data_IF_911992004700
#
_entry.id   IF_911992004700
#
_cell.length_a   1.000
_cell.length_b   1.000
_cell.length_c   1.000
_cell.angle_alpha   90.00
_cell.angle_beta   90.00
_cell.angle_gamma   90.00
#
_symmetry.space_group_name_H-M   'P 1'
#
loop_
_entity.id
_entity.type
_entity.pdbx_description
1 polymer ?
#
# COMPACT_ATOMS: atom_id res chain seq x y z
N UNK A 1 7.58 -26.38 -0.34
CA UNK A 1 8.00 -25.02 -0.59
C UNK A 1 7.00 -24.10 -1.39
N UNK A 2 6.34 -22.54 -0.69
CA UNK A 2 5.51 -22.09 -1.56
C UNK A 2 5.81 -21.48 -2.93
N UNK A 3 5.14 -21.29 -3.56
CA UNK A 3 6.14 -20.64 -4.66
C UNK A 3 5.97 -19.00 -4.50
N UNK A 4 4.95 -18.64 -4.01
CA UNK A 4 4.93 -16.98 -3.61
C UNK A 4 6.07 -16.48 -2.54
N UNK A 5 5.91 -17.72 -1.08
CA UNK A 5 6.63 -17.12 -0.51
C UNK A 5 8.45 -17.24 -0.50
N UNK A 6 8.51 -17.82 -1.72
CA UNK A 6 9.85 -17.58 -2.83
C UNK A 6 10.31 -16.37 -3.25
N UNK A 7 8.97 -15.95 -4.18
CA UNK A 7 8.46 -14.64 -4.68
C UNK A 7 9.10 -13.26 -3.71
N UNK A 8 8.36 -13.42 -2.31
CA UNK A 8 8.35 -12.88 -2.05
C UNK A 8 9.60 -12.04 -1.18
N UNK A 9 9.96 -13.10 -0.66
CA UNK A 9 11.78 -13.32 0.14
C UNK A 9 12.93 -12.86 -0.84
N UNK A 10 12.67 -13.01 -2.25
CA UNK A 10 13.49 -12.75 -3.04
C UNK A 10 13.10 -11.39 -3.34
N UNK A 11 11.67 -10.41 -3.44
CA UNK A 11 11.95 -9.85 -3.33
C UNK A 11 12.31 -8.56 -2.14
N UNK A 12 12.02 -8.85 -1.06
CA UNK A 12 12.75 -8.33 -0.06
C UNK A 12 14.54 -8.25 -0.05
N UNK A 13 14.66 -9.56 -0.11
CA UNK A 13 16.20 -9.41 -0.63
C UNK A 13 16.98 -8.35 -1.48
N UNK A 14 16.33 -8.38 -3.01
CA UNK A 14 16.48 -7.26 -3.41
C UNK A 14 16.65 -6.08 -3.57
N UNK A 15 16.39 -5.43 -2.28
CA UNK A 15 15.52 -4.42 -2.01
C UNK A 15 17.18 -3.64 -0.73
N UNK A 16 17.16 -5.22 0.22
CA UNK A 16 18.60 -4.68 0.62
C UNK A 16 19.69 -5.26 0.59
N UNK A 17 20.16 -5.89 -1.04
CA UNK A 17 21.12 -5.72 -1.76
C UNK A 17 21.46 -4.05 -2.75
N UNK A 18 20.20 -3.54 -2.88
CA UNK A 18 20.21 -2.36 -3.51
C UNK A 18 20.47 -1.26 -2.42
N UNK A 19 19.91 -1.05 -1.11
CA UNK A 19 20.32 -0.14 -0.31
C UNK A 19 21.60 -0.52 0.03
N UNK A 20 22.24 -1.28 0.24
CA UNK A 20 23.57 -1.73 0.39
C UNK A 20 24.55 -1.34 -0.75
N UNK A 21 24.11 -1.22 -1.87
CA UNK A 21 24.95 -1.19 -2.82
C UNK A 21 25.12 0.44 -3.62
N UNK A 22 23.85 1.11 -3.25
CA UNK A 22 23.85 2.65 -2.43
C UNK A 22 24.84 3.23 -1.66
N UNK A 23 25.51 2.95 -1.01
CA UNK A 23 26.26 3.16 -0.30
C UNK A 23 27.95 3.35 -0.88
N UNK A 24 28.28 2.70 -1.99
CA UNK A 24 29.71 2.79 -2.71
C UNK A 24 29.88 3.01 -3.99
N UNK A 25 28.93 4.25 -4.64
CA UNK A 25 28.99 5.01 -5.57
C UNK A 25 29.06 6.30 -5.27
N UNK A 26 29.75 7.26 -4.55
CA UNK A 26 30.00 8.75 -4.36
C UNK A 26 30.75 8.75 -5.85
N UNK A 27 30.33 9.48 -6.72
CA UNK A 27 30.84 10.26 -7.91
C UNK A 27 30.11 10.83 -8.69
N UNK A 28 29.79 11.96 -8.66
CA UNK A 28 29.90 12.96 -9.97
C UNK A 28 28.41 13.64 -9.85
N UNK A 29 28.82 15.18 -9.11
CA UNK A 29 27.02 16.11 -9.26
C UNK A 29 27.65 16.51 -10.68
N UNK A 30 25.90 16.45 -11.47
CA UNK A 30 25.62 17.84 -12.24
C UNK A 30 24.39 18.42 -11.63
N UNK A 31 24.48 19.61 -11.19
CA UNK A 31 23.80 21.11 -11.42
C UNK A 31 22.38 21.12 -11.00
N UNK A 32 21.48 21.81 -10.36
CA UNK A 32 20.08 21.84 -10.02
C UNK A 32 19.17 21.97 -11.80
N UNK A 33 18.94 21.36 -12.24
CA UNK A 33 17.91 21.53 -13.15
C UNK A 33 16.16 21.77 -12.48
N UNK A 34 15.74 22.89 -11.90
CA UNK A 34 14.69 23.16 -11.03
C UNK A 34 13.80 22.58 -11.97
N UNK A 35 13.42 21.08 -12.18
CA UNK A 35 11.88 20.51 -13.17
C UNK A 35 11.24 21.15 -12.15
N UNK A 36 10.22 21.73 -12.94
CA UNK A 36 8.90 22.08 -12.60
C UNK A 36 8.04 20.40 -11.80
N UNK A 37 7.46 21.88 -10.47
CA UNK A 37 6.84 20.40 -9.92
C UNK A 37 5.69 19.54 -10.90
N UNK A 38 5.92 18.39 -10.72
CA UNK A 38 4.38 17.63 -11.91
C UNK A 38 3.60 17.13 -10.58
N UNK A 39 3.11 18.64 -10.34
CA UNK A 39 1.90 18.29 -9.64
C UNK A 39 0.69 16.68 -9.58
N UNK A 40 1.01 16.37 -10.67
CA UNK A 40 -0.03 15.26 -11.66
C UNK A 40 0.60 13.54 -10.75
N UNK A 41 1.80 13.69 -10.68
CA UNK A 41 1.92 12.27 -10.80
C UNK A 41 1.81 11.91 -8.96
N UNK A 42 1.51 10.70 -9.33
CA UNK A 42 1.29 9.60 -7.79
C UNK A 42 2.74 9.51 -7.02
N UNK A 43 3.05 9.94 -6.27
CA UNK A 43 4.64 9.44 -5.41
C UNK A 43 4.64 7.81 -4.71
N UNK A 44 5.83 7.66 -5.05
CA UNK A 44 6.35 6.43 -5.02
C UNK A 44 6.13 6.13 -3.13
N UNK A 45 5.80 4.66 -2.66
CA UNK A 45 6.27 4.47 -1.10
C UNK A 45 7.54 4.71 -0.97
N UNK A 46 8.57 5.14 -1.59
CA UNK A 46 9.54 5.62 -1.14
C UNK A 46 9.74 7.30 -1.56
N UNK A 47 9.24 7.92 -2.09
CA UNK A 47 9.12 8.81 -2.29
C UNK A 47 8.29 9.99 -0.96
N UNK A 48 6.76 8.97 -0.77
CA UNK A 48 6.28 8.95 0.66
C UNK A 48 6.89 8.98 1.92
N UNK A 49 8.19 8.12 1.99
CA UNK A 49 8.72 7.66 2.98
C UNK A 49 9.51 8.91 3.39
N UNK A 50 10.38 9.14 2.22
CA UNK A 50 11.35 10.20 2.51
C UNK A 50 10.68 11.78 2.46
N UNK A 51 9.53 11.75 2.51
CA UNK A 51 8.96 13.08 3.12
C UNK A 51 8.42 12.82 4.07
N UNK A 52 7.88 11.99 4.40
CA UNK A 52 7.42 11.93 5.96
C UNK A 52 8.60 11.09 7.53
N UNK A 53 9.72 11.66 6.64
CA UNK A 53 10.72 11.09 7.58
C UNK A 53 11.36 11.42 8.55
N UNK A 54 11.02 12.60 8.70
CA UNK A 54 10.79 13.51 10.15
C UNK A 54 9.92 13.26 11.44
N UNK A 55 8.34 12.50 10.42
CA UNK A 55 7.16 12.30 11.21
C UNK A 55 7.39 11.32 12.05
N UNK A 56 8.77 10.11 11.85
CA UNK A 56 8.65 9.01 12.02
C UNK A 56 8.44 8.80 13.87
N UNK A 57 8.14 7.87 14.16
CA UNK A 57 7.85 7.90 15.82
C UNK A 57 9.50 7.30 16.39
N UNK A 58 9.88 7.69 17.35
CA UNK A 58 11.38 7.78 17.88
C UNK A 58 11.25 6.70 19.05
N UNK A 59 10.26 6.79 19.75
CA UNK A 59 9.66 5.71 20.95
C UNK A 59 9.58 4.39 20.24
N UNK A 60 10.53 3.55 21.19
CA UNK A 60 11.10 2.06 21.20
C UNK A 60 9.69 1.12 21.38
N UNK A 61 9.17 1.88 22.26
CA UNK A 61 7.93 0.57 22.85
C UNK A 61 6.64 0.91 21.80
N UNK A 62 6.28 2.14 21.32
CA UNK A 62 5.21 2.26 20.38
C UNK A 62 5.91 2.28 18.95
N UNK A 63 6.69 1.71 18.44
CA UNK A 63 7.34 1.21 17.45
C UNK A 63 7.29 -0.47 17.40
N UNK A 64 7.99 -0.47 18.42
CA UNK A 64 6.97 -2.34 18.53
C UNK A 64 5.66 -2.98 18.90
N UNK A 65 4.93 -1.83 19.50
CA UNK A 65 3.59 -1.84 19.47
C UNK A 65 2.70 -1.89 18.15
N UNK A 66 3.26 -0.82 17.52
CA UNK A 66 3.18 -0.39 16.26
C UNK A 66 2.90 -1.50 14.83
N UNK A 67 4.53 -2.59 15.19
CA UNK A 67 5.18 -3.40 14.31
C UNK A 67 4.04 -4.73 14.82
N UNK A 68 4.04 -4.89 16.39
CA UNK A 68 2.93 -6.30 16.47
C UNK A 68 1.57 -6.39 15.96
N UNK A 69 0.53 -5.19 15.79
CA UNK A 69 -0.23 -4.64 15.78
C UNK A 69 -0.34 -4.74 13.99
N UNK A 70 0.69 -4.32 13.06
CA UNK A 70 0.49 -4.39 11.93
C UNK A 70 0.94 -5.87 11.36
N UNK A 71 1.45 -6.26 12.11
CA UNK A 71 1.66 -7.86 11.79
C UNK A 71 0.67 -8.75 11.70
N UNK A 72 -0.32 -8.68 13.07
CA UNK A 72 -2.09 -8.98 13.23
C UNK A 72 -2.62 -8.94 12.08
N UNK A 73 -2.57 -7.63 11.58
CA UNK A 73 -3.93 -7.25 10.30
C UNK A 73 -3.13 -7.71 9.07
N UNK A 74 -1.49 -8.04 8.84
CA UNK A 74 -1.01 -8.68 7.72
C UNK A 74 -1.90 -9.85 7.73
N UNK A 75 -1.72 -10.80 8.76
CA UNK A 75 -2.13 -12.44 8.54
C UNK A 75 -3.95 -12.41 8.79
N UNK A 76 -4.65 -11.15 9.16
CA UNK A 76 -5.52 -11.25 9.04
C UNK A 76 -6.21 -10.75 7.13
N UNK A 77 -5.45 -10.00 6.73
CA UNK A 77 -5.90 -9.68 5.55
C UNK A 77 -5.10 -11.00 4.64
N UNK A 78 -4.29 -11.32 4.70
CA UNK A 78 -3.75 -12.97 4.42
C UNK A 78 -5.36 -13.62 4.58
N UNK A 79 -5.97 -13.89 5.87
CA UNK A 79 -6.63 -15.01 5.81
C UNK A 79 -7.81 -14.74 4.61
N UNK A 80 -8.20 -13.27 4.66
CA UNK A 80 -9.07 -12.69 4.12
C UNK A 80 -9.26 -12.85 2.81
N UNK A 81 -7.59 -13.01 2.66
CA UNK A 81 -7.27 -12.79 0.64
C UNK A 81 -7.49 -14.14 0.09
N UNK A 82 -7.06 -15.47 0.98
CA UNK A 82 -6.79 -16.71 0.32
C UNK A 82 -8.52 -17.23 -0.22
N UNK A 83 -8.98 -16.89 1.51
CA UNK A 83 -10.57 -17.82 1.70
C UNK A 83 -11.42 -17.53 0.75
N UNK A 84 -11.33 -17.92 -0.60
CA UNK A 84 -12.74 -17.23 -1.83
C UNK A 84 -13.88 -17.94 -1.02
N UNK A 85 -13.93 -19.39 -0.18
CA UNK A 85 -15.60 -19.49 0.24
C UNK A 85 -15.81 -18.77 1.14
N UNK A 86 -15.58 -18.54 1.96
CA UNK A 86 -16.35 -17.21 2.97
C UNK A 86 -16.59 -16.00 2.30
N UNK A 87 -16.84 -15.83 0.95
CA UNK A 87 -17.14 -14.93 0.40
C UNK A 87 -18.42 -15.17 -0.67
N UNK A 88 -19.10 -14.39 -0.85
CA UNK A 88 -20.52 -14.46 -1.72
C UNK A 88 -20.42 -13.04 -2.51
N UNK A 89 -20.56 -13.33 -3.69
CA UNK A 89 -21.14 -11.98 -4.77
C UNK A 89 -21.59 -11.04 -4.15
N UNK A 90 -21.78 -9.71 -4.64
CA UNK A 90 -22.40 -9.36 -3.37
C UNK A 90 -22.94 -7.68 -5.00
N UNK A 91 -21.96 -7.60 -5.53
CA UNK A 91 -22.65 -6.49 -6.62
C UNK A 91 -21.59 -6.69 -7.69
N UNK A 92 -22.42 -7.09 -8.99
CA UNK A 92 -21.13 -6.55 -10.08
C UNK A 92 -21.69 -5.48 -10.69
N UNK A 93 -20.51 -4.26 -11.24
CA UNK A 93 -20.69 -3.05 -11.85
C UNK A 93 -19.99 -3.56 -12.95
N UNK A 94 -21.05 -3.78 -13.66
CA UNK A 94 -20.26 -3.85 -15.39
C UNK A 94 -19.81 -2.75 -16.10
N UNK A 95 -20.03 -1.36 -15.84
CA UNK A 95 -19.23 -0.61 -16.16
C UNK A 95 -18.16 -0.11 -15.33
N UNK A 96 -18.00 -0.72 -14.20
CA UNK A 96 -16.37 -0.12 -13.75
C UNK A 96 -15.23 -0.90 -13.30
N UNK A 97 -15.84 -2.25 -14.16
CA UNK A 97 -14.81 -3.25 -14.04
C UNK A 97 -14.72 -3.70 -12.55
N UNK A 98 -15.15 -3.58 -11.78
CA UNK A 98 -15.23 -3.98 -10.90
C UNK A 98 -16.21 -5.36 -9.85
N UNK A 99 -15.61 -6.18 -9.26
CA UNK A 99 -16.84 -7.02 -8.67
C UNK A 99 -16.66 -7.24 -6.94
N UNK A 100 -17.60 -6.56 -6.25
CA UNK A 100 -17.27 -6.55 -4.94
C UNK A 100 -18.54 -7.54 -4.25
N UNK A 101 -17.93 -8.25 -3.06
CA UNK A 101 -18.11 -9.68 -3.16
C UNK A 101 -18.10 -8.79 -1.32
N UNK A 102 -18.78 -10.16 -0.41
CA UNK A 102 -18.88 -9.84 1.26
C UNK A 102 -18.81 -11.20 1.36
N UNK A 103 -18.89 -10.91 3.05
CA UNK A 103 -19.17 -12.32 3.96
C UNK A 103 -20.36 -12.81 3.44
N UNK A 104 -20.18 -14.22 4.02
CA UNK A 104 -21.18 -15.21 3.34
C UNK A 104 -22.22 -14.89 5.21
N UNK A 105 -21.05 -14.76 6.41
CA UNK A 105 -21.99 -14.91 7.84
C UNK A 105 -22.24 -13.76 8.47
N UNK A 106 -22.84 -13.51 9.27
CA UNK A 106 -23.00 -11.83 9.54
C UNK A 106 -22.33 -11.61 10.67
N UNK A 107 -21.17 -12.51 11.14
CA UNK A 107 -20.31 -11.64 12.06
C UNK A 107 -20.24 -10.16 12.01
N UNK A 108 -19.60 -9.60 13.17
CA UNK A 108 -19.67 -8.14 13.24
C UNK A 108 -18.62 -7.17 12.24
N UNK A 109 -17.78 -8.37 11.38
CA UNK A 109 -16.63 -7.71 10.86
C UNK A 109 -17.39 -7.82 9.51
N UNK A 110 -17.76 -6.55 8.40
CA UNK A 110 -18.31 -6.32 7.48
C UNK A 110 -16.93 -6.47 6.50
N UNK A 111 -16.13 -7.56 6.20
CA UNK A 111 -15.11 -7.34 5.76
C UNK A 111 -15.97 -7.38 4.00
N UNK A 112 -15.51 -6.30 3.27
CA UNK A 112 -15.50 -6.47 1.86
C UNK A 112 -14.71 -6.66 1.17
N UNK A 113 -14.50 -7.46 -0.39
CA UNK A 113 -13.70 -8.13 -0.99
C UNK A 113 -13.82 -7.25 -2.59
N UNK A 114 -12.31 -6.63 -2.90
CA UNK A 114 -13.25 -5.62 -4.41
C UNK A 114 -12.21 -6.56 -5.62
N UNK A 115 -12.29 -7.59 -6.50
CA UNK A 115 -11.67 -7.55 -7.50
C UNK A 115 -11.93 -6.30 -8.44
N UNK A 116 -10.62 -5.96 -8.84
CA UNK A 116 -10.44 -5.01 -10.36
C UNK A 116 -9.51 -5.06 -10.95
N UNK A 117 -10.15 -4.90 -12.21
CA UNK A 117 -9.69 -5.59 -13.38
C UNK A 117 -8.35 -4.55 -13.93
N UNK A 118 -7.74 -4.39 -14.24
CA UNK A 118 -6.94 -3.27 -15.24
C UNK A 118 -6.31 -3.89 -16.51
N UNK A 119 -6.71 -3.35 -17.59
CA UNK A 119 -6.36 -3.75 -18.83
C UNK A 119 -4.87 -3.56 -19.46
N UNK A 120 -4.34 -2.32 -19.15
CA UNK A 120 -2.73 -1.92 -19.30
C UNK A 120 -2.27 -2.44 -17.87
N UNK A 121 -1.03 -3.11 -18.42
CA UNK A 121 -0.15 -3.60 -17.59
C UNK A 121 0.69 -2.98 -17.17
N UNK A 122 1.63 -1.60 -17.45
CA UNK A 122 2.28 -0.66 -17.36
C UNK A 122 1.63 0.19 -16.60
N UNK A 123 0.22 0.09 -16.04
CA UNK A 123 -0.72 1.06 -15.06
C UNK A 123 -0.67 0.21 -13.43
N UNK A 124 -0.08 -1.26 -13.59
CA UNK A 124 -0.46 -1.99 -12.20
C UNK A 124 0.86 -0.62 -11.03
N UNK A 125 1.76 -0.66 -11.48
CA UNK A 125 2.37 0.21 -10.63
C UNK A 125 1.86 1.65 -10.21
N UNK A 126 1.51 2.43 -10.96
CA UNK A 126 0.65 3.79 -11.14
C UNK A 126 -0.81 3.86 -10.12
N UNK A 127 -1.40 2.34 -9.92
CA UNK A 127 -2.76 1.80 -9.97
C UNK A 127 -2.26 2.15 -8.41
N UNK A 128 -1.08 1.20 -7.56
CA UNK A 128 -0.36 1.05 -6.49
C UNK A 128 -0.29 2.37 -5.70
N UNK A 129 0.34 3.06 -6.57
CA UNK A 129 1.00 4.41 -6.22
C UNK A 129 -0.64 5.09 -6.00
N UNK A 130 -1.24 5.37 -6.78
CA UNK A 130 -2.81 6.37 -6.53
C UNK A 130 -3.36 5.90 -5.19
N UNK A 131 -3.06 4.79 -4.69
CA UNK A 131 -4.00 3.81 -3.48
C UNK A 131 -2.83 3.74 -2.67
N UNK A 132 -1.64 4.11 -2.88
CA UNK A 132 -0.72 4.44 -1.17
C UNK A 132 -0.68 6.01 -1.03
N UNK A 133 -0.99 6.86 -2.14
CA UNK A 133 -0.69 8.32 -1.93
C UNK A 133 -2.23 8.72 -1.20
N UNK A 134 -2.03 8.87 -0.06
CA UNK A 134 -2.89 9.74 0.79
C UNK A 134 -3.44 10.88 0.75
N UNK A 135 -3.12 11.64 0.02
CA UNK A 135 -3.23 13.20 -0.82
C UNK A 135 -4.63 12.76 -1.76
N UNK A 136 -4.48 11.49 -2.50
CA UNK A 136 -5.33 11.33 -3.85
C UNK A 136 -6.97 10.93 -2.94
N UNK A 137 -7.67 11.24 -3.78
CA UNK A 137 -9.36 9.89 -3.28
C UNK A 137 -8.79 8.58 -3.78
N UNK A 138 -9.07 7.90 -2.38
CA UNK A 138 -8.79 6.56 -3.00
C UNK A 138 -10.54 6.26 -3.65
N UNK A 139 -10.53 5.37 -5.12
CA UNK A 139 -11.67 5.29 -5.85
C UNK A 139 -12.62 4.22 -5.01
N UNK A 140 -11.69 3.84 -4.39
CA UNK A 140 -12.95 2.25 -3.28
C UNK A 140 -13.12 2.64 -2.16
N UNK A 141 -12.52 3.49 -1.43
CA UNK A 141 -12.98 4.22 -0.13
C UNK A 141 -13.46 5.75 -0.08
N UNK A 142 -14.43 5.69 -0.79
CA UNK A 142 -15.20 7.41 -1.36
C UNK A 142 -15.76 7.57 0.47
N UNK A 143 -15.98 7.09 1.34
CA UNK A 143 -16.06 7.99 2.86
C UNK A 143 -15.45 8.54 3.52
N UNK A 144 -15.77 9.16 4.81
CA UNK A 144 -15.25 9.57 5.46
C UNK A 144 -14.25 8.63 6.79
N UNK A 145 -13.94 7.69 5.97
CA UNK A 145 -13.28 6.65 6.80
C UNK A 145 -12.05 7.24 6.64
N UNK A 146 -11.36 7.51 7.87
CA UNK A 146 -10.03 7.65 8.52
C UNK A 146 -8.84 6.86 7.59
N UNK A 147 -8.20 7.55 6.75
CA UNK A 147 -7.32 6.43 6.20
C UNK A 147 -5.93 7.03 7.20
N UNK A 148 -5.27 5.56 7.50
CA UNK A 148 -4.48 4.95 8.59
C UNK A 148 -2.93 6.13 7.64
N UNK A 149 -2.81 6.33 6.68
CA UNK A 149 -1.96 7.33 6.11
C UNK A 149 -2.18 8.44 6.16
N UNK A 150 -3.24 8.73 6.50
CA UNK A 150 -3.55 10.19 7.05
C UNK A 150 -3.52 10.88 8.43
N UNK A 151 -3.17 10.11 9.54
CA UNK A 151 -3.26 10.12 10.83
C UNK A 151 -2.34 11.23 11.29
N UNK A 152 -1.05 11.86 10.42
CA UNK A 152 -0.47 12.45 10.74
C UNK A 152 -0.79 14.09 10.56
N UNK A 153 -2.10 14.81 10.24
CA UNK A 153 -2.89 15.71 9.51
C UNK A 153 -3.67 16.19 10.68
N UNK A 154 -3.89 15.27 11.93
CA UNK A 154 -4.51 15.65 13.20
C UNK A 154 -3.74 16.02 14.54
N UNK A 155 -2.68 16.76 14.36
CA UNK A 155 -2.47 17.29 16.12
C UNK A 155 -2.86 19.00 15.75
N UNK A 156 -3.47 18.89 16.38
CA UNK A 156 -4.20 20.32 17.59
C UNK A 156 -4.79 20.28 18.37
#
# INVERSE_FOLDING_TARGET
MNKFYIQTVLFLLSIFVYVNNKALATEGVPEEDTTPELTDRCLTPEEIYEKNKDLLCTNSEEIKQAVEFMNEAVEKLEYYAINEKIYKLYRKKYDDRMDLYKIKNKGHAQVKKIYYSAYDLDKYNETINELWDPDRPNPFNTGDAKSIQKINNYST
#
